data_IF_648603871444
#
_entry.id   IF_648603871444
#
_cell.length_a   1.000
_cell.length_b   1.000
_cell.length_c   1.000
_cell.angle_alpha   90.00
_cell.angle_beta   90.00
_cell.angle_gamma   90.00
#
_symmetry.space_group_name_H-M   'P 1'
#
loop_
_entity.id
_entity.type
_entity.pdbx_description
1 polymer ?
#
# COMPACT_ATOMS: atom_id res chain seq x y z
N UNK A 1 -12.70 0.66 -19.25
CA UNK A 1 -10.70 0.82 -19.55
C UNK A 1 -10.67 1.07 -20.72
N UNK A 2 -10.99 0.86 -22.27
CA UNK A 2 -10.67 1.21 -23.31
C UNK A 2 -11.17 2.76 -23.73
N UNK A 3 -11.88 3.20 -22.89
CA UNK A 3 -11.99 4.95 -23.32
C UNK A 3 -11.78 5.68 -22.96
N UNK A 4 -10.52 5.95 -21.69
CA UNK A 4 -9.70 6.64 -21.30
C UNK A 4 -8.19 6.56 -21.84
N UNK A 5 -7.97 5.51 -22.64
CA UNK A 5 -6.72 5.58 -22.95
C UNK A 5 -5.43 4.79 -21.87
N UNK A 6 -5.63 4.44 -20.82
CA UNK A 6 -4.94 3.84 -20.14
C UNK A 6 -4.21 2.55 -20.45
N UNK A 7 -3.61 2.71 -20.87
CA UNK A 7 -2.05 1.39 -21.57
C UNK A 7 -1.87 1.27 -19.90
N UNK A 8 -2.12 -0.25 -19.72
CA UNK A 8 -1.75 -0.58 -18.18
C UNK A 8 -1.31 -2.26 -18.91
N UNK A 9 0.21 -2.46 -18.28
CA UNK A 9 0.27 -4.02 -18.61
C UNK A 9 0.55 -4.73 -17.16
N UNK A 10 -0.31 -6.04 -17.08
CA UNK A 10 -0.77 -6.82 -15.99
C UNK A 10 1.23 -7.81 -15.91
N UNK A 11 1.74 -7.30 -15.07
CA UNK A 11 3.17 -8.35 -14.71
C UNK A 11 2.39 -9.66 -14.21
N UNK A 12 3.44 -11.09 -14.12
CA UNK A 12 3.30 -12.00 -13.85
C UNK A 12 2.94 -12.05 -12.23
N UNK A 13 3.05 -11.12 -11.35
CA UNK A 13 2.34 -10.81 -9.94
C UNK A 13 1.17 -10.12 -9.98
N UNK A 14 0.91 -9.83 -10.99
CA UNK A 14 -0.31 -8.92 -10.45
C UNK A 14 -0.24 -7.26 -10.73
N UNK A 15 0.90 -6.77 -10.48
CA UNK A 15 1.63 -5.47 -10.52
C UNK A 15 1.03 -4.88 -11.73
N UNK A 16 0.74 -4.00 -11.95
CA UNK A 16 0.12 -2.95 -13.05
C UNK A 16 1.34 -2.40 -13.56
N UNK A 17 2.23 -2.57 -14.92
CA UNK A 17 3.10 -1.38 -15.17
C UNK A 17 2.07 -0.48 -16.52
N UNK A 18 2.54 0.96 -15.93
CA UNK A 18 1.84 1.79 -16.94
C UNK A 18 2.72 2.76 -17.48
N UNK A 19 2.91 3.20 -18.74
CA UNK A 19 4.44 4.34 -19.03
C UNK A 19 4.08 5.39 -18.02
N UNK A 20 5.05 6.25 -18.22
CA UNK A 20 5.25 7.32 -17.48
C UNK A 20 4.20 8.29 -17.31
N UNK A 21 3.02 8.80 -16.19
CA UNK A 21 2.18 9.17 -15.93
C UNK A 21 2.21 10.49 -16.41
N UNK A 22 1.79 11.23 -17.48
CA UNK A 22 2.00 12.37 -17.75
C UNK A 22 1.27 13.38 -16.57
N UNK A 23 1.37 14.35 -15.91
CA UNK A 23 0.77 14.75 -14.55
C UNK A 23 -0.74 15.10 -14.71
N UNK A 24 -0.87 15.66 -15.99
CA UNK A 24 -2.78 15.75 -16.46
C UNK A 24 -3.44 14.14 -16.69
N UNK A 25 -2.11 13.42 -17.03
CA UNK A 25 -3.17 12.04 -16.82
C UNK A 25 -3.10 10.91 -15.44
N UNK A 26 -2.72 11.56 -14.84
CA UNK A 26 -2.27 11.26 -13.05
C UNK A 26 -3.81 11.76 -12.33
N UNK A 27 -3.75 13.02 -13.10
CA UNK A 27 -5.11 14.04 -12.12
C UNK A 27 -6.72 13.61 -12.65
N UNK A 28 -6.68 12.84 -14.03
CA UNK A 28 -7.52 12.23 -15.04
C UNK A 28 -7.96 10.72 -14.45
N UNK A 29 -6.67 10.01 -13.73
CA UNK A 29 -6.31 8.41 -13.40
C UNK A 29 -7.00 9.00 -11.89
N UNK A 30 -6.74 9.72 -10.99
CA UNK A 30 -7.33 9.97 -9.51
C UNK A 30 -9.08 10.27 -9.31
N UNK A 31 -9.30 11.63 -10.38
CA UNK A 31 -10.41 11.19 -10.52
C UNK A 31 -11.42 10.45 -11.07
N UNK A 32 -10.77 9.78 -11.99
CA UNK A 32 -11.90 8.51 -12.65
C UNK A 32 -11.74 7.42 -11.39
N UNK A 33 -10.72 7.21 -10.74
CA UNK A 33 -10.49 6.20 -9.52
C UNK A 33 -11.06 6.90 -8.44
N UNK A 34 -11.32 7.69 -8.19
CA UNK A 34 -12.01 8.52 -6.78
C UNK A 34 -13.86 8.16 -7.39
N UNK A 35 -13.88 8.30 -8.70
CA UNK A 35 -15.55 8.58 -8.96
C UNK A 35 -15.99 6.72 -9.14
N UNK A 36 -14.83 5.62 -9.63
CA UNK A 36 -14.98 4.84 -9.68
C UNK A 36 -15.52 4.17 -7.85
N UNK A 37 -14.48 4.65 -6.77
CA UNK A 37 -14.82 4.21 -5.37
C UNK A 37 -16.25 4.60 -5.13
N UNK A 38 -16.25 5.55 -5.72
CA UNK A 38 -17.75 6.52 -4.85
C UNK A 38 -19.22 5.85 -5.23
N UNK A 39 -18.80 4.75 -6.71
CA UNK A 39 -19.92 4.20 -7.34
C UNK A 39 -19.96 2.91 -6.71
N UNK A 40 -18.97 2.39 -6.59
CA UNK A 40 -18.91 0.90 -6.71
C UNK A 40 -18.56 0.41 -4.87
N UNK A 41 -18.31 1.26 -4.25
CA UNK A 41 -17.13 1.17 -2.82
C UNK A 41 -16.67 0.44 -2.91
N UNK A 42 -15.48 -0.10 -4.29
CA UNK A 42 -14.20 -0.57 -4.54
C UNK A 42 -13.05 0.56 -3.99
N UNK A 43 -11.87 0.02 -3.30
CA UNK A 43 -11.63 0.38 -2.27
C UNK A 43 -11.84 1.01 -1.12
N UNK A 44 -12.88 0.81 -0.37
CA UNK A 44 -13.53 1.59 0.50
C UNK A 44 -13.43 0.53 1.77
N UNK A 45 -12.10 0.13 2.30
CA UNK A 45 -11.27 -0.72 3.14
C UNK A 45 -12.56 -0.60 4.64
N UNK A 46 -13.47 -0.98 4.92
CA UNK A 46 -14.22 -0.84 5.56
C UNK A 46 -13.72 -1.94 6.92
N UNK A 47 -12.69 -1.71 7.67
CA UNK A 47 -12.05 -2.42 8.74
C UNK A 47 -12.96 -1.44 10.18
N UNK A 48 -13.26 -2.64 11.39
CA UNK A 48 -13.58 -2.26 12.68
C UNK A 48 -12.21 -1.88 13.11
N UNK A 49 -12.46 -1.03 14.51
CA UNK A 49 -11.28 -0.77 14.82
C UNK A 49 -10.47 -1.64 15.57
N UNK A 50 -10.90 -3.26 16.25
CA UNK A 50 -10.20 -4.36 16.29
C UNK A 50 -9.54 -5.26 15.22
N UNK A 51 -10.33 -5.03 13.63
CA UNK A 51 -9.24 -5.58 12.98
C UNK A 51 -8.17 -4.39 12.28
N UNK A 52 -8.49 -3.37 12.76
CA UNK A 52 -7.54 -2.45 12.21
C UNK A 52 -6.22 -2.39 13.18
N UNK A 53 -6.70 -3.05 14.94
CA UNK A 53 -5.63 -3.74 15.86
C UNK A 53 -4.96 -4.56 15.55
N UNK A 54 -5.43 -5.52 15.02
CA UNK A 54 -5.14 -7.19 14.49
C UNK A 54 -3.61 -6.26 13.22
N UNK A 55 -4.32 -5.74 12.34
CA UNK A 55 -2.93 -5.61 11.13
C UNK A 55 -2.52 -4.23 11.92
N UNK A 56 -2.11 -3.55 12.62
CA UNK A 56 -1.50 -3.23 13.75
C UNK A 56 -0.54 -3.49 14.07
N UNK A 57 -0.98 -4.73 14.47
CA UNK A 57 -0.32 -6.06 15.30
C UNK A 57 1.09 -6.34 14.21
N UNK A 58 0.54 -6.78 13.11
CA UNK A 58 0.86 -7.49 11.75
C UNK A 58 2.52 -6.61 11.68
N UNK A 59 1.26 -4.95 11.28
CA UNK A 59 2.76 -3.86 10.65
C UNK A 59 3.84 -3.77 11.58
N UNK A 60 3.68 -3.82 13.39
CA UNK A 60 4.75 -3.97 14.02
C UNK A 60 5.82 -5.00 14.33
N UNK A 61 5.07 -6.03 13.80
CA UNK A 61 6.06 -7.31 13.82
C UNK A 61 6.77 -7.08 12.37
N UNK A 62 6.43 -6.51 11.39
CA UNK A 62 7.40 -5.93 10.06
C UNK A 62 8.15 -5.46 10.53
N UNK A 63 7.78 -4.03 11.12
CA UNK A 63 9.04 -2.75 11.59
C UNK A 63 10.03 -4.16 12.19
N UNK A 64 9.86 -4.73 13.31
CA UNK A 64 10.87 -5.63 14.10
C UNK A 64 11.78 -6.34 13.09
N UNK A 65 11.07 -6.97 12.23
CA UNK A 65 11.98 -7.60 11.15
C UNK A 65 12.71 -7.27 10.11
N UNK A 66 12.55 -6.16 9.68
CA UNK A 66 12.85 -4.77 8.84
C UNK A 66 14.40 -4.51 9.76
N UNK A 67 13.90 -4.06 11.42
CA UNK A 67 15.30 -4.22 12.10
C UNK A 67 16.08 -4.72 11.94
N UNK A 68 15.98 -6.32 12.40
CA UNK A 68 16.77 -7.10 12.62
C UNK A 68 17.74 -7.65 11.28
N UNK A 69 17.01 -7.06 10.12
CA UNK A 69 17.55 -7.15 8.92
C UNK A 69 18.50 -5.81 8.70
N UNK A 70 18.73 -5.59 9.25
CA UNK A 70 19.28 -4.04 9.26
C UNK A 70 19.10 -2.83 8.47
N UNK A 71 17.41 -3.08 8.37
CA UNK A 71 16.87 -1.82 7.50
C UNK A 71 16.45 -0.81 9.00
N UNK A 72 16.27 0.75 8.42
CA UNK A 72 16.32 1.32 9.17
C UNK A 72 14.36 2.22 8.63
N UNK A 73 13.22 1.35 9.43
CA UNK A 73 11.98 1.81 8.76
C UNK A 73 11.77 3.28 9.82
N UNK A 74 10.71 3.77 9.16
CA UNK A 74 10.18 4.38 10.03
C UNK A 74 9.55 3.99 11.80
N UNK A 75 9.55 4.43 12.71
CA UNK A 75 8.83 4.47 14.29
C UNK A 75 7.23 3.93 13.76
N UNK A 76 6.83 2.63 14.96
CA UNK A 76 5.42 2.55 14.30
C UNK A 76 4.73 3.84 15.14
N UNK A 77 3.35 4.67 14.68
CA UNK A 77 2.57 4.89 15.41
C UNK A 77 2.32 4.37 16.86
N UNK A 78 1.14 4.90 17.48
CA UNK A 78 0.34 4.53 18.30
C UNK A 78 -0.56 4.06 17.85
N UNK A 79 -1.21 2.71 18.53
CA UNK A 79 -2.73 1.92 17.46
C UNK A 79 -3.89 3.14 17.19
N UNK A 80 -4.09 4.11 18.35
CA UNK A 80 -5.03 4.75 17.90
C UNK A 80 -4.78 5.98 17.00
N UNK A 81 -3.41 6.32 17.06
CA UNK A 81 -3.31 6.93 15.75
C UNK A 81 -2.93 6.16 14.22
N UNK A 82 -2.58 5.17 14.05
CA UNK A 82 -3.04 3.96 13.57
C UNK A 82 -4.12 3.71 12.66
N UNK A 83 -5.53 3.44 13.63
CA UNK A 83 -7.04 3.23 13.46
C UNK A 83 -7.41 4.90 13.13
N UNK A 84 -7.20 5.92 13.53
CA UNK A 84 -7.77 7.40 13.42
C UNK A 84 -6.97 7.55 11.86
N UNK A 85 -5.76 7.06 11.09
CA UNK A 85 -5.70 7.32 10.02
C UNK A 85 -6.16 6.73 8.88
N UNK A 86 -6.95 5.62 9.41
CA UNK A 86 -7.71 5.22 8.30
C UNK A 86 -9.28 5.64 8.53
N UNK A 87 -9.88 6.42 9.36
CA UNK A 87 -10.70 7.35 9.14
C UNK A 87 -10.51 8.38 8.49
N UNK A 88 -9.78 9.26 8.44
CA UNK A 88 -9.06 10.38 7.72
C UNK A 88 -9.13 10.25 6.19
N UNK A 89 -9.00 9.05 5.66
CA UNK A 89 -8.58 8.80 3.99
C UNK A 89 -8.26 9.14 3.30
N UNK A 90 -7.11 10.50 3.87
CA UNK A 90 -6.51 10.94 2.92
C UNK A 90 -5.35 10.87 2.94
N UNK A 91 -4.50 10.21 3.57
CA UNK A 91 -3.19 9.71 4.03
C UNK A 91 -3.23 7.90 3.66
N UNK A 92 -2.30 7.23 3.24
CA UNK A 92 -1.97 6.34 3.51
C UNK A 92 -1.46 5.68 4.85
N UNK A 93 -2.51 5.26 5.46
CA UNK A 93 -2.24 4.20 6.64
C UNK A 93 -0.60 3.95 6.36
N UNK A 94 -0.35 4.26 8.17
CA UNK A 94 1.14 3.58 8.22
C UNK A 94 1.77 1.97 7.58
N UNK A 95 2.92 1.87 6.81
CA UNK A 95 3.24 0.98 6.56
C UNK A 95 4.95 0.64 6.34
N UNK A 96 5.57 0.13 7.42
CA UNK A 96 6.93 0.44 7.26
C UNK A 96 7.68 -0.32 6.38
N UNK A 97 6.96 -1.30 5.46
CA UNK A 97 7.99 -1.77 3.93
C UNK A 97 7.70 -0.81 3.21
N UNK A 98 7.06 0.14 3.21
CA UNK A 98 6.44 1.18 1.90
C UNK A 98 7.92 2.42 2.21
N UNK A 99 8.20 2.16 3.24
CA UNK A 99 9.62 3.05 3.47
C UNK A 99 10.53 2.78 3.09
N UNK A 100 10.84 1.24 3.55
CA UNK A 100 12.15 0.71 3.42
C UNK A 100 12.01 0.09 1.72
N UNK A 101 11.07 -0.50 1.06
CA UNK A 101 11.29 -1.08 -0.47
C UNK A 101 11.18 0.34 -1.19
N UNK A 102 10.71 1.28 -1.22
CA UNK A 102 10.78 2.33 -2.18
C UNK A 102 12.04 2.86 -2.27
N UNK A 103 13.26 2.40 -1.48
CA UNK A 103 14.73 2.81 -2.18
C UNK A 103 15.54 1.64 -2.44
N UNK A 104 14.63 0.22 -2.54
CA UNK A 104 15.55 -0.82 -2.69
C UNK A 104 15.46 -1.68 -4.52
N UNK A 105 16.50 -2.01 -5.00
CA UNK A 105 16.26 -2.58 -6.00
C UNK A 105 15.84 -4.42 -5.81
N UNK A 106 14.93 -4.44 -7.23
CA UNK A 106 14.01 -5.56 -6.94
C UNK A 106 14.33 -7.02 -6.64
N UNK A 107 15.53 -7.27 -6.49
CA UNK A 107 16.33 -8.61 -6.02
C UNK A 107 15.96 -8.51 -4.71
N UNK A 108 16.23 -7.46 -3.91
CA UNK A 108 16.14 -6.98 -2.37
C UNK A 108 15.17 -6.59 -2.28
N UNK A 109 14.10 -6.32 -3.07
CA UNK A 109 12.89 -6.33 -2.61
C UNK A 109 12.30 -7.75 -2.39
N UNK A 110 12.79 -8.58 -3.04
CA UNK A 110 11.67 -9.69 -3.40
C UNK A 110 12.29 -10.86 -1.65
N UNK A 111 13.33 -10.90 -1.65
CA UNK A 111 14.79 -11.23 -0.52
C UNK A 111 13.74 -10.60 0.95
N UNK A 112 13.82 -9.36 1.18
CA UNK A 112 12.84 -8.72 2.04
C UNK A 112 11.63 -9.20 2.39
N UNK A 113 10.97 -9.21 1.34
CA UNK A 113 9.53 -9.62 1.17
C UNK A 113 9.36 -11.13 1.71
N UNK A 114 10.54 -11.87 1.49
CA UNK A 114 10.74 -13.45 1.83
C UNK A 114 11.08 -13.76 3.21
N UNK A 115 11.66 -13.07 3.96
CA UNK A 115 12.12 -12.99 4.89
C UNK A 115 11.09 -12.14 6.16
N UNK A 116 10.08 -11.43 6.07
CA UNK A 116 9.41 -10.74 6.70
C UNK A 116 8.09 -11.16 6.54
N UNK A 117 7.29 -10.91 7.66
CA UNK A 117 5.81 -11.13 7.29
C UNK A 117 5.18 -10.24 6.11
N UNK A 118 4.43 -10.82 5.42
CA UNK A 118 3.61 -10.38 4.21
C UNK A 118 2.93 -9.13 4.67
N UNK A 119 3.06 -7.77 3.76
CA UNK A 119 2.37 -7.14 4.36
C UNK A 119 1.08 -7.05 3.70
N UNK A 120 -0.26 -5.77 4.46
CA UNK A 120 -1.05 -6.04 4.34
C UNK A 120 -1.38 -6.14 2.69
N UNK A 121 -0.81 -5.25 1.56
CA UNK A 121 -1.10 -4.95 0.49
C UNK A 121 -1.27 -6.54 -0.38
N UNK A 122 0.14 -7.39 0.17
CA UNK A 122 -0.39 -8.84 -0.20
C UNK A 122 -0.90 -9.32 -0.51
N UNK A 123 -2.30 -9.15 0.48
CA UNK A 123 -3.59 -9.76 0.34
C UNK A 123 -4.71 -9.29 -0.31
N UNK A 124 -4.78 -7.88 -1.22
CA UNK A 124 -5.50 -6.97 -1.93
C UNK A 124 -5.77 -7.60 -3.29
N UNK A 125 -5.15 -8.79 -3.55
CA UNK A 125 -5.04 -9.69 -5.22
C UNK A 125 -6.74 -9.57 -5.26
#
# INVERSE_FOLDING_TARGET
MEELGFEAEVDNFGGISSPEMSPELGEQWHAAADQCSEETGWGVEDYDDDQLAELYTLEVAQYECLLELGYSPEEPPSVQQYIDSWSSRTDPPYQPFGTVIAGLPPAEMESVLQACPPPRWSFLG
#
